data_IF_566430050316
#
_entry.id   IF_566430050316
#
_cell.length_a   1.000
_cell.length_b   1.000
_cell.length_c   1.000
_cell.angle_alpha   90.00
_cell.angle_beta   90.00
_cell.angle_gamma   90.00
#
_symmetry.space_group_name_H-M   'P 1'
#
loop_
_entity.id
_entity.type
_entity.pdbx_description
1 polymer ?
#
# COMPACT_ATOMS: atom_id res chain seq x y z
N UNK A 1 -6.74 -23.00 25.33
CA UNK A 1 -7.56 -23.20 25.91
C UNK A 1 -8.68 -24.27 26.39
N UNK A 2 -8.81 -24.52 27.59
CA UNK A 2 -9.25 -25.68 27.75
C UNK A 2 -11.02 -25.83 27.92
N UNK A 3 -11.29 -26.86 26.44
CA UNK A 3 -12.93 -26.71 26.46
C UNK A 3 -13.92 -26.99 27.49
N UNK A 4 -13.26 -28.04 28.15
CA UNK A 4 -14.15 -28.81 29.57
C UNK A 4 -14.47 -27.33 30.52
N UNK A 5 -13.75 -26.47 30.30
CA UNK A 5 -13.16 -25.18 31.41
C UNK A 5 -14.90 -24.27 31.20
N UNK A 6 -14.93 -23.69 29.18
CA UNK A 6 -15.67 -23.06 28.98
C UNK A 6 -17.15 -23.55 29.33
N UNK A 7 -17.30 -25.03 28.97
CA UNK A 7 -18.74 -25.56 29.43
C UNK A 7 -19.23 -25.97 30.86
N UNK A 8 -18.36 -26.07 31.70
CA UNK A 8 -18.52 -26.49 32.94
C UNK A 8 -18.72 -25.42 34.17
N UNK A 9 -17.53 -24.11 33.49
CA UNK A 9 -17.35 -23.43 34.79
C UNK A 9 -15.98 -23.59 35.49
N UNK A 10 -16.43 -22.42 36.66
CA UNK A 10 -15.51 -22.98 38.11
C UNK A 10 -15.70 -24.21 38.59
N UNK A 11 -15.21 -24.95 39.72
CA UNK A 11 -15.55 -25.48 40.39
C UNK A 11 -16.17 -24.53 41.55
N UNK A 12 -16.25 -23.83 41.50
CA UNK A 12 -16.73 -22.65 42.52
C UNK A 12 -17.91 -22.09 41.82
N UNK A 13 -18.01 -21.80 40.39
CA UNK A 13 -18.89 -21.39 39.94
C UNK A 13 -19.53 -22.00 38.57
N UNK A 14 -20.32 -22.87 38.75
CA UNK A 14 -20.77 -23.96 37.48
C UNK A 14 -21.76 -23.40 36.48
N UNK A 15 -21.15 -21.87 36.40
CA UNK A 15 -21.62 -21.44 35.13
C UNK A 15 -20.96 -21.18 33.60
N UNK A 16 -21.42 -21.29 33.06
CA UNK A 16 -20.49 -21.75 31.52
C UNK A 16 -19.43 -20.39 31.57
N UNK A 17 -18.68 -20.38 31.14
CA UNK A 17 -17.99 -19.28 30.65
C UNK A 17 -18.48 -18.77 29.62
N UNK A 18 -18.56 -17.18 29.79
CA UNK A 18 -18.99 -16.22 28.68
C UNK A 18 -17.84 -15.44 28.00
N UNK A 19 -17.42 -15.67 26.59
CA UNK A 19 -16.36 -14.60 26.46
C UNK A 19 -17.58 -12.97 25.93
N UNK A 20 -16.63 -11.87 26.18
CA UNK A 20 -17.01 -10.48 25.81
C UNK A 20 -16.56 -10.51 24.32
N UNK A 21 -17.84 -11.18 23.23
CA UNK A 21 -17.55 -11.08 21.90
C UNK A 21 -19.15 -10.62 21.31
N UNK A 22 -18.70 -10.07 19.96
CA UNK A 22 -20.34 -9.94 19.86
C UNK A 22 -20.84 -11.58 19.02
N UNK A 23 -22.09 -11.89 19.59
CA UNK A 23 -22.63 -13.20 19.06
C UNK A 23 -22.62 -14.06 20.15
N UNK A 24 -21.71 -13.76 21.60
CA UNK A 24 -22.06 -14.51 22.42
C UNK A 24 -23.65 -14.02 23.20
N UNK A 25 -24.54 -15.06 23.82
CA UNK A 25 -25.75 -14.04 24.06
C UNK A 25 -25.91 -13.48 25.41
N UNK A 26 -25.06 -13.00 26.32
CA UNK A 26 -24.82 -12.91 27.74
C UNK A 26 -23.69 -11.67 27.10
N UNK A 27 -23.21 -11.31 26.20
CA UNK A 27 -22.27 -10.13 25.70
C UNK A 27 -23.38 -9.09 24.99
N UNK A 28 -24.40 -9.70 24.23
CA UNK A 28 -25.33 -8.80 23.55
C UNK A 28 -26.39 -8.53 24.50
N UNK A 29 -26.80 -9.51 25.53
CA UNK A 29 -27.87 -8.97 27.13
C UNK A 29 -27.31 -7.43 27.67
N UNK A 30 -25.90 -7.53 27.47
CA UNK A 30 -25.50 -6.71 28.22
C UNK A 30 -26.00 -4.97 27.58
N UNK A 31 -25.07 -5.32 26.18
CA UNK A 31 -25.29 -4.62 25.27
C UNK A 31 -26.66 -3.89 25.13
N UNK A 32 -27.44 -4.46 24.96
CA UNK A 32 -29.08 -4.27 24.68
C UNK A 32 -29.37 -3.78 26.05
N UNK A 33 -29.31 -4.14 27.49
CA UNK A 33 -29.44 -3.43 28.55
C UNK A 33 -28.50 -2.02 28.92
N UNK A 34 -27.21 -1.99 28.58
CA UNK A 34 -27.00 -0.71 28.12
C UNK A 34 -27.62 0.57 27.06
N UNK A 35 -28.25 -0.38 26.38
CA UNK A 35 -28.91 0.56 24.91
C UNK A 35 -30.18 0.88 25.59
N UNK A 36 -30.91 0.32 26.23
CA UNK A 36 -31.94 0.44 27.07
C UNK A 36 -32.14 1.85 27.61
N UNK A 37 -30.98 2.71 27.94
CA UNK A 37 -31.17 3.99 28.31
C UNK A 37 -30.74 5.15 26.93
N UNK A 38 -31.21 5.82 27.46
CA UNK A 38 -31.51 7.05 26.25
C UNK A 38 -30.11 8.23 26.93
N UNK A 39 -29.35 8.55 25.70
CA UNK A 39 -28.17 9.25 26.19
C UNK A 39 -28.89 10.69 26.66
N UNK A 40 -28.20 11.51 28.38
CA UNK A 40 -29.21 12.49 28.61
C UNK A 40 -28.61 13.85 27.76
N UNK A 41 -29.61 14.49 27.67
CA UNK A 41 -29.61 16.26 26.47
C UNK A 41 -28.37 17.01 26.75
N UNK A 42 -27.13 16.33 27.83
CA UNK A 42 -26.28 17.28 28.26
C UNK A 42 -24.94 16.33 27.55
N UNK A 43 -24.85 15.25 26.80
CA UNK A 43 -24.37 14.71 25.84
C UNK A 43 -24.88 14.24 25.06
N UNK A 44 -24.38 14.72 23.77
CA UNK A 44 -24.46 14.52 22.24
C UNK A 44 -23.10 13.58 21.82
N UNK A 45 -23.76 12.56 20.51
CA UNK A 45 -22.51 12.45 19.93
C UNK A 45 -22.42 13.07 18.82
N UNK A 46 -21.19 13.22 18.28
CA UNK A 46 -20.33 13.87 17.35
C UNK A 46 -19.55 12.76 16.06
N UNK A 47 -20.32 12.87 14.83
CA UNK A 47 -20.22 11.61 14.07
C UNK A 47 -19.36 12.32 12.91
N UNK A 48 -18.09 11.77 12.36
CA UNK A 48 -17.57 12.46 11.29
C UNK A 48 -17.26 11.55 10.48
N UNK A 49 -17.54 11.12 9.16
CA UNK A 49 -17.35 10.20 8.10
C UNK A 49 -16.05 10.70 7.25
N UNK A 50 -15.38 10.03 7.71
CA UNK A 50 -13.81 9.52 6.85
C UNK A 50 -13.94 8.72 5.71
N UNK A 51 -14.15 9.37 4.46
CA UNK A 51 -14.33 9.04 3.35
C UNK A 51 -12.72 8.53 2.47
N UNK A 52 -11.93 8.72 3.15
CA UNK A 52 -10.81 7.30 2.86
C UNK A 52 -11.09 6.21 2.82
N UNK A 53 -11.55 5.67 4.17
CA UNK A 53 -11.61 4.46 4.77
C UNK A 53 -12.84 3.77 5.07
N UNK A 54 -14.22 4.82 4.37
CA UNK A 54 -15.47 4.67 4.68
C UNK A 54 -15.86 4.13 6.01
N UNK A 55 -15.45 4.95 7.08
CA UNK A 55 -15.74 4.57 8.95
C UNK A 55 -15.97 5.65 9.28
N UNK A 56 -17.12 5.95 10.21
CA UNK A 56 -17.58 6.99 10.75
C UNK A 56 -16.72 6.92 12.44
N UNK A 57 -16.10 7.80 13.05
CA UNK A 57 -15.08 8.04 13.84
C UNK A 57 -16.44 9.25 14.50
N UNK A 58 -16.60 8.52 15.79
CA UNK A 58 -17.50 9.18 16.77
C UNK A 58 -16.78 8.97 18.04
N UNK A 59 -17.34 10.73 18.31
CA UNK A 59 -16.91 10.90 19.61
C UNK A 59 -18.03 11.76 20.36
N UNK A 60 -18.09 12.10 21.95
CA UNK A 60 -18.85 12.83 22.62
C UNK A 60 -19.35 14.03 22.79
N UNK A 61 -19.59 15.09 22.83
CA UNK A 61 -19.82 16.14 23.13
C UNK A 61 -20.63 16.46 24.92
N UNK A 62 -19.72 16.71 25.87
CA UNK A 62 -20.57 16.34 27.25
C UNK A 62 -20.50 17.88 28.09
N UNK A 63 -21.89 17.97 28.13
CA UNK A 63 -21.61 19.23 29.28
C UNK A 63 -21.26 18.89 30.92
N UNK A 64 -20.34 19.94 31.55
CA UNK A 64 -19.75 19.12 32.76
C UNK A 64 -19.50 20.62 33.52
N UNK A 65 -19.51 20.27 34.34
CA UNK A 65 -19.09 21.88 35.44
C UNK A 65 -17.75 21.08 36.05
N UNK A 66 -16.72 22.37 35.75
CA UNK A 66 -15.41 22.12 36.54
C UNK A 66 -14.74 21.96 37.76
N UNK A 67 -13.83 21.84 37.79
CA UNK A 67 -13.29 22.05 39.48
C UNK A 67 -13.72 23.08 39.90
N UNK A 68 -14.07 24.39 39.09
CA UNK A 68 -14.28 25.88 39.90
C UNK A 68 -15.50 25.48 39.86
N UNK A 69 -16.43 25.21 39.13
CA UNK A 69 -18.38 25.18 39.45
C UNK A 69 -18.45 25.57 38.13
N UNK A 70 -18.15 26.15 37.10
CA UNK A 70 -18.07 26.70 35.57
C UNK A 70 -19.07 25.71 34.73
N UNK A 71 -19.65 25.93 34.47
CA UNK A 71 -20.40 25.27 33.35
C UNK A 71 -18.94 25.20 31.84
N UNK A 72 -18.52 23.83 31.43
CA UNK A 72 -18.28 24.25 30.51
C UNK A 72 -18.24 22.32 29.25
N UNK A 73 -18.54 22.53 28.08
CA UNK A 73 -18.37 21.86 27.12
C UNK A 73 -17.32 21.02 26.92
N UNK A 74 -17.24 19.67 26.65
CA UNK A 74 -15.87 19.07 26.60
C UNK A 74 -16.07 18.10 25.24
N UNK A 75 -15.22 17.69 24.75
CA UNK A 75 -14.73 16.66 23.87
C UNK A 75 -14.18 15.42 24.61
N UNK A 76 -14.98 14.52 24.38
CA UNK A 76 -14.52 13.17 25.07
C UNK A 76 -14.10 12.30 23.47
N UNK A 77 -12.65 11.80 22.99
CA UNK A 77 -12.46 11.18 22.10
C UNK A 77 -11.56 9.92 22.69
N UNK A 78 -11.02 10.05 23.94
CA UNK A 78 -10.53 8.62 24.87
C UNK A 78 -11.25 8.61 26.36
N UNK A 79 -10.83 7.27 26.59
CA UNK A 79 -11.41 6.92 28.06
C UNK A 79 -10.65 7.85 29.15
N UNK A 80 -9.58 8.63 28.93
CA UNK A 80 -9.08 9.46 30.09
C UNK A 80 -9.56 10.73 30.20
N UNK A 81 -10.24 11.48 29.11
CA UNK A 81 -11.06 12.58 28.98
C UNK A 81 -12.10 11.86 30.12
N UNK A 82 -12.99 11.03 30.82
CA UNK A 82 -13.85 10.80 31.65
C UNK A 82 -13.25 11.03 32.94
N UNK A 83 -11.90 11.24 33.42
CA UNK A 83 -11.64 11.16 34.43
C UNK A 83 -12.08 12.41 35.08
N UNK A 84 -12.70 12.63 36.43
CA UNK A 84 -13.07 13.77 37.09
C UNK A 84 -14.38 14.84 36.45
N UNK A 85 -14.72 13.86 35.23
CA UNK A 85 -15.89 14.74 34.95
C UNK A 85 -17.55 14.60 36.24
N UNK A 86 -17.99 15.59 35.97
CA UNK A 86 -19.18 15.81 36.55
C UNK A 86 -19.97 16.39 35.66
N UNK A 87 -21.02 15.44 35.49
CA UNK A 87 -22.05 16.07 34.42
C UNK A 87 -22.89 16.68 34.73
N UNK A 88 -23.35 18.48 34.00
CA UNK A 88 -24.27 19.35 33.91
C UNK A 88 -25.47 18.82 33.29
N UNK A 89 -26.19 17.84 33.88
CA UNK A 89 -27.58 17.55 33.21
C UNK A 89 -28.79 18.58 33.48
N UNK A 90 -28.32 19.83 34.17
CA UNK A 90 -29.28 20.82 33.58
C UNK A 90 -29.28 21.40 32.23
N UNK A 91 -28.03 20.81 31.42
CA UNK A 91 -27.51 21.61 30.18
C UNK A 91 -28.32 20.92 29.08
N UNK A 92 -28.83 21.72 28.40
CA UNK A 92 -29.33 20.94 26.51
C UNK A 92 -28.03 21.68 25.91
N UNK A 93 -27.48 20.85 24.81
CA UNK A 93 -26.45 20.87 24.08
C UNK A 93 -27.22 22.00 22.74
N UNK A 94 -26.60 22.65 22.43
CA UNK A 94 -27.70 23.17 21.05
C UNK A 94 -26.43 22.82 19.86
N UNK A 95 -26.91 23.39 18.93
CA UNK A 95 -25.94 23.61 17.82
C UNK A 95 -24.92 24.58 17.42
N UNK A 96 -24.76 25.63 18.39
CA UNK A 96 -23.81 26.55 18.88
C UNK A 96 -22.76 26.30 19.66
N UNK A 97 -22.82 25.60 20.65
CA UNK A 97 -22.11 25.27 21.68
C UNK A 97 -20.96 23.94 20.85
N UNK A 98 -21.92 23.27 20.03
CA UNK A 98 -21.51 22.32 19.26
C UNK A 98 -20.10 22.79 18.28
N UNK A 99 -20.41 24.10 17.64
CA UNK A 99 -20.19 24.16 16.52
C UNK A 99 -18.28 23.76 16.81
N UNK A 100 -17.65 24.84 18.09
CA UNK A 100 -16.80 24.74 18.20
C UNK A 100 -16.03 23.46 17.89
N UNK A 101 -16.37 22.29 18.62
CA UNK A 101 -16.09 20.87 19.18
C UNK A 101 -16.64 20.32 17.71
N UNK A 102 -17.10 20.23 16.93
CA UNK A 102 -17.17 19.77 15.33
C UNK A 102 -15.55 20.19 14.68
N UNK A 103 -15.98 21.79 14.54
CA UNK A 103 -14.58 22.15 14.37
C UNK A 103 -13.34 21.50 15.24
N UNK A 104 -12.97 21.36 16.15
CA UNK A 104 -11.83 20.50 16.95
C UNK A 104 -12.05 19.07 16.23
N UNK A 105 -13.10 18.39 16.24
CA UNK A 105 -13.53 17.33 15.39
C UNK A 105 -12.53 16.78 14.83
N UNK A 106 -12.85 17.35 13.71
CA UNK A 106 -12.56 17.87 11.84
C UNK A 106 -11.09 18.01 11.98
N UNK A 107 -10.46 18.84 12.94
CA UNK A 107 -9.45 18.78 12.92
C UNK A 107 -8.18 17.83 13.05
N UNK A 108 -9.11 17.39 14.13
CA UNK A 108 -8.37 16.10 14.65
C UNK A 108 -8.33 14.65 13.71
N UNK A 109 -9.39 14.49 12.86
CA UNK A 109 -9.90 13.44 11.76
C UNK A 109 -8.95 13.84 11.16
N UNK A 110 -8.75 14.85 10.37
CA UNK A 110 -7.76 15.51 9.43
C UNK A 110 -6.55 15.20 9.74
N UNK A 111 -5.79 15.51 10.53
CA UNK A 111 -4.09 15.53 11.33
C UNK A 111 -4.31 13.98 11.27
N UNK A 112 -4.86 13.19 11.92
CA UNK A 112 -4.77 11.78 11.91
C UNK A 112 -5.02 11.02 10.54
N UNK A 113 -5.80 11.66 9.41
CA UNK A 113 -6.54 10.54 8.58
C UNK A 113 -5.61 11.45 7.00
N UNK A 114 -5.13 12.73 7.21
CA UNK A 114 -4.04 13.40 5.95
C UNK A 114 -3.21 12.93 5.51
N UNK A 115 -2.08 12.03 6.68
CA UNK A 115 -1.40 11.03 5.83
C UNK A 115 -1.52 10.18 4.59
N UNK A 116 -2.40 9.12 4.87
CA UNK A 116 -3.27 8.21 4.39
C UNK A 116 -3.42 8.57 2.88
N UNK A 117 -4.08 10.45 2.59
CA UNK A 117 -4.42 10.29 1.88
C UNK A 117 -3.30 10.18 0.40
N UNK A 118 -2.31 10.38 0.46
CA UNK A 118 -1.05 10.36 -0.42
C UNK A 118 -0.92 8.98 -0.61
N UNK A 119 -1.63 7.63 0.00
CA UNK A 119 -1.28 6.15 -0.67
C UNK A 119 -1.74 6.13 -1.57
N UNK A 120 -2.98 6.42 -2.18
CA UNK A 120 -3.63 5.73 -3.42
C UNK A 120 -2.22 6.09 -4.37
N UNK A 121 -2.02 7.46 -4.52
CA UNK A 121 -1.04 7.91 -5.74
C UNK A 121 0.33 7.28 -5.59
N UNK A 122 0.90 7.51 -4.49
CA UNK A 122 2.42 6.59 -4.29
C UNK A 122 1.64 5.01 -4.91
N UNK A 123 0.93 4.54 -4.65
CA UNK A 123 0.61 3.56 -5.07
C UNK A 123 0.64 2.85 -6.29
N UNK A 124 -0.40 4.73 -6.88
CA UNK A 124 -0.33 4.30 -8.66
C UNK A 124 1.02 4.75 -9.17
N UNK A 125 1.74 5.45 -9.03
CA UNK A 125 2.84 5.65 -9.12
C UNK A 125 4.11 4.92 -9.09
N UNK A 126 4.00 4.21 -7.74
CA UNK A 126 5.04 2.84 -7.92
C UNK A 126 4.55 2.01 -8.68
N UNK A 127 3.29 1.73 -9.29
CA UNK A 127 3.02 1.11 -10.17
C UNK A 127 3.40 1.50 -11.45
N UNK A 128 3.58 2.70 -11.86
CA UNK A 128 3.66 3.27 -13.44
C UNK A 128 5.10 2.88 -13.57
N UNK A 129 5.98 3.35 -11.85
CA UNK A 129 7.47 3.04 -12.27
C UNK A 129 7.96 1.68 -11.88
N UNK A 130 7.04 0.70 -11.77
CA UNK A 130 7.49 -0.87 -11.65
C UNK A 130 7.08 -1.12 -13.20
N UNK A 131 6.04 -0.70 -13.82
CA UNK A 131 5.85 -0.93 -15.55
C UNK A 131 6.83 -0.16 -16.49
N UNK A 132 7.18 1.18 -16.16
CA UNK A 132 8.20 1.22 -16.74
C UNK A 132 9.41 0.89 -16.86
N UNK A 133 9.92 0.49 -15.27
CA UNK A 133 11.10 -0.45 -15.20
C UNK A 133 11.16 -1.73 -15.80
N UNK A 134 9.86 -2.44 -16.08
CA UNK A 134 9.86 -3.65 -16.80
C UNK A 134 9.96 -3.41 -17.79
N UNK A 135 9.24 -2.07 -18.83
CA UNK A 135 9.74 -2.33 -20.19
C UNK A 135 10.90 -1.89 -20.54
N UNK A 136 11.45 -0.74 -19.90
CA UNK A 136 12.98 -0.58 -19.73
C UNK A 136 13.93 -1.89 -20.06
N UNK A 137 14.00 -3.36 -19.38
CA UNK A 137 14.35 -4.17 -18.69
C UNK A 137 14.13 -5.03 -20.52
N UNK A 138 12.91 -5.12 -20.39
CA UNK A 138 12.78 -5.80 -21.81
C UNK A 138 13.85 -5.17 -23.13
N UNK A 139 13.50 -3.62 -22.82
CA UNK A 139 14.32 -3.03 -24.25
C UNK A 139 15.77 -2.88 -24.06
N UNK A 140 16.14 -3.34 -22.72
CA UNK A 140 17.67 -3.46 -22.72
C UNK A 140 17.92 -5.07 -23.43
N UNK A 141 17.26 -5.99 -22.55
CA UNK A 141 17.37 -7.46 -23.16
C UNK A 141 17.44 -7.70 -24.83
N UNK A 142 16.40 -7.03 -24.97
CA UNK A 142 16.45 -7.28 -26.52
C UNK A 142 17.47 -6.82 -27.38
N UNK A 143 18.17 -5.72 -26.90
CA UNK A 143 19.47 -5.38 -27.60
C UNK A 143 20.54 -5.47 -27.27
N UNK A 144 20.83 -6.12 -25.62
CA UNK A 144 21.96 -7.03 -25.08
C UNK A 144 21.95 -8.16 -25.78
N UNK A 145 20.78 -8.92 -26.44
CA UNK A 145 21.44 -10.03 -27.54
C UNK A 145 21.14 -10.02 -28.61
N UNK A 146 21.93 -10.69 -29.82
CA UNK A 146 23.18 -11.09 -29.16
C UNK A 146 24.22 -10.53 -28.84
N UNK A 147 25.04 -11.24 -27.88
CA UNK A 147 26.33 -10.07 -27.76
C UNK A 147 27.32 -9.95 -29.26
N UNK A 148 28.59 -9.23 -29.09
CA UNK A 148 29.29 -9.17 -29.63
C UNK A 148 29.75 -10.57 -30.10
N UNK A 149 30.10 -10.96 -31.54
CA UNK A 149 30.28 -11.95 -32.68
C UNK A 149 29.45 -13.41 -32.45
N UNK A 150 28.14 -13.21 -31.47
CA UNK A 150 26.88 -13.97 -31.46
C UNK A 150 25.71 -13.54 -32.99
N UNK A 151 25.23 -14.87 -32.86
CA UNK A 151 23.98 -14.71 -33.76
C UNK A 151 22.65 -15.23 -33.31
N UNK A 152 21.77 -14.75 -33.78
CA UNK A 152 20.24 -14.86 -33.52
C UNK A 152 20.26 -16.58 -33.39
N UNK A 153 21.18 -17.77 -33.68
CA UNK A 153 21.16 -19.05 -34.07
C UNK A 153 21.57 -19.63 -32.95
N UNK A 154 22.32 -18.69 -32.23
CA UNK A 154 23.74 -19.44 -31.12
C UNK A 154 22.76 -19.58 -29.91
N UNK A 155 22.67 -20.17 -29.01
CA UNK A 155 22.42 -21.11 -27.56
C UNK A 155 22.42 -20.03 -26.88
N UNK A 156 20.94 -18.91 -26.02
CA UNK A 156 20.97 -18.37 -25.55
C UNK A 156 21.51 -18.80 -24.11
N UNK A 157 21.50 -19.64 -23.21
CA UNK A 157 21.96 -19.65 -21.87
C UNK A 157 23.95 -20.08 -22.34
N UNK A 158 24.28 -20.20 -23.13
CA UNK A 158 25.51 -19.62 -23.61
C UNK A 158 26.23 -18.09 -23.40
N UNK A 159 24.99 -17.43 -24.36
CA UNK A 159 25.25 -16.22 -24.42
C UNK A 159 24.99 -15.96 -23.43
N UNK A 160 24.36 -16.41 -22.23
CA UNK A 160 23.78 -15.37 -20.72
C UNK A 160 25.07 -15.55 -19.75
N UNK A 161 25.43 -16.61 -20.23
CA UNK A 161 27.18 -16.87 -19.31
C UNK A 161 28.53 -16.13 -19.99
N UNK A 162 28.46 -15.94 -20.59
CA UNK A 162 29.64 -14.92 -21.36
C UNK A 162 28.60 -13.28 -20.99
N UNK A 163 27.72 -13.10 -20.83
CA UNK A 163 27.13 -11.97 -20.17
C UNK A 163 27.19 -11.58 -18.61
N UNK A 164 27.08 -12.48 -17.97
CA UNK A 164 27.64 -12.57 -16.43
C UNK A 164 28.97 -12.39 -16.25
N UNK A 165 29.60 -12.87 -16.72
CA UNK A 165 31.29 -12.50 -16.77
C UNK A 165 31.83 -10.91 -17.16
N UNK A 166 31.08 -10.56 -18.51
CA UNK A 166 31.03 -8.93 -18.64
C UNK A 166 30.35 -8.21 -17.40
N UNK A 167 29.49 -8.56 -16.81
CA UNK A 167 28.49 -7.86 -16.07
C UNK A 167 29.36 -7.86 -14.58
N UNK A 168 30.21 -9.45 -14.25
CA UNK A 168 31.05 -9.15 -13.02
C UNK A 168 32.32 -8.50 -12.78
N UNK A 169 32.76 -8.07 -14.18
CA UNK A 169 33.86 -7.02 -14.18
C UNK A 169 33.84 -5.69 -14.36
N UNK A 170 32.64 -5.20 -14.32
CA UNK A 170 31.91 -3.52 -15.00
C UNK A 170 30.94 -3.42 -13.68
N UNK A 171 31.34 -2.20 -13.59
CA UNK A 171 30.38 -1.05 -12.58
C UNK A 171 29.23 -0.57 -14.08
N UNK A 172 29.49 -0.51 -14.99
CA UNK A 172 28.10 0.36 -15.96
C UNK A 172 28.93 -0.50 -18.26
N UNK A 173 27.80 -0.29 -18.01
CA UNK A 173 27.66 -1.10 -20.20
C UNK A 173 26.92 -0.49 -20.75
N UNK A 174 27.13 -0.55 -21.70
CA UNK A 174 26.54 0.06 -23.25
C UNK A 174 25.51 -0.54 -23.50
N UNK A 175 24.49 -0.14 -23.33
CA UNK A 175 23.08 -1.31 -23.90
C UNK A 175 22.98 -0.34 -25.50
N UNK A 176 23.35 -0.81 -26.68
CA UNK A 176 23.17 -0.41 -27.73
C UNK A 176 22.45 -0.04 -28.86
N UNK A 177 21.40 0.36 -29.70
CA UNK A 177 20.12 0.99 -29.99
C UNK A 177 19.03 0.68 -29.73
N UNK A 178 19.00 0.92 -28.53
CA UNK A 178 17.42 1.02 -27.59
C UNK A 178 16.53 1.99 -28.61
N UNK A 179 15.55 1.45 -28.80
CA UNK A 179 14.69 2.50 -29.78
C UNK A 179 13.92 3.29 -29.00
N UNK A 180 13.97 5.02 -29.37
CA UNK A 180 13.91 6.01 -28.89
C UNK A 180 12.43 6.27 -28.35
N UNK A 181 11.49 6.00 -29.42
CA UNK A 181 10.40 5.73 -29.09
C UNK A 181 9.35 5.06 -28.13
N UNK A 182 9.25 3.90 -27.85
CA UNK A 182 9.00 3.33 -26.42
C UNK A 182 9.74 4.11 -25.52
N UNK A 183 11.25 4.24 -25.14
CA UNK A 183 11.70 5.09 -24.17
C UNK A 183 11.10 6.23 -23.71
N UNK A 184 11.09 7.31 -25.12
CA UNK A 184 10.48 7.99 -24.35
C UNK A 184 9.27 8.13 -23.90
N UNK A 185 7.94 7.06 -23.73
CA UNK A 185 6.85 6.80 -23.52
C UNK A 185 6.88 6.61 -22.00
N UNK A 186 7.67 6.21 -21.24
CA UNK A 186 7.83 5.76 -20.19
C UNK A 186 9.20 6.49 -19.33
N UNK A 187 9.81 7.59 -20.31
CA UNK A 187 10.68 8.25 -19.31
C UNK A 187 10.80 9.10 -18.62
N UNK A 188 9.15 8.96 -17.95
CA UNK A 188 8.65 10.35 -17.32
C UNK A 188 8.59 9.05 -15.62
N UNK A 189 8.80 7.89 -15.51
CA UNK A 189 7.90 7.11 -14.92
C UNK A 189 9.45 6.16 -14.26
N UNK A 190 10.75 6.24 -14.81
CA UNK A 190 11.72 5.56 -14.78
C UNK A 190 11.96 6.35 -13.28
N UNK A 191 12.82 5.70 -12.33
CA UNK A 191 13.69 5.65 -11.22
C UNK A 191 15.10 6.35 -11.71
N UNK A 192 15.61 6.27 -12.73
CA UNK A 192 16.27 6.93 -12.95
C UNK A 192 16.39 7.57 -14.54
N UNK A 193 17.35 8.64 -14.56
CA UNK A 193 17.44 9.16 -15.56
C UNK A 193 18.25 9.21 -16.92
N UNK A 194 17.18 8.74 -17.84
CA UNK A 194 18.03 8.03 -19.47
C UNK A 194 17.59 9.14 -20.21
N UNK A 195 18.93 9.35 -20.88
CA UNK A 195 18.72 10.46 -22.09
C UNK A 195 18.30 10.22 -22.87
N UNK A 196 17.47 10.47 -23.60
CA UNK A 196 16.52 9.98 -24.60
C UNK A 196 16.94 10.90 -26.32
N UNK A 197 17.49 11.25 -26.53
CA UNK A 197 17.47 12.42 -27.84
C UNK A 197 16.19 12.63 -28.89
N UNK A 198 16.00 13.68 -28.97
CA UNK A 198 14.49 14.09 -29.59
C UNK A 198 14.83 13.97 -30.87
N UNK A 199 15.57 13.51 -31.89
CA UNK A 199 16.08 13.16 -33.20
C UNK A 199 16.77 12.45 -33.33
N UNK A 200 16.75 11.10 -34.19
CA UNK A 200 16.98 9.90 -34.45
C UNK A 200 15.66 9.05 -33.70
N UNK A 201 15.76 7.21 -34.32
CA UNK A 201 15.15 6.47 -33.95
C UNK A 201 15.64 5.61 -32.70
N UNK A 202 16.84 5.55 -32.30
CA UNK A 202 17.81 4.97 -31.48
C UNK A 202 18.75 5.85 -30.56
N UNK A 203 19.01 5.47 -29.62
CA UNK A 203 19.77 6.08 -28.42
C UNK A 203 21.03 4.43 -28.02
N UNK A 204 21.85 4.76 -27.84
CA UNK A 204 23.23 4.14 -26.72
C UNK A 204 23.66 4.37 -25.49
N UNK A 205 22.74 4.49 -24.53
CA UNK A 205 22.86 4.75 -23.22
C UNK A 205 24.39 3.68 -22.64
N UNK A 206 24.72 4.67 -21.30
CA UNK A 206 26.10 3.36 -20.61
C UNK A 206 25.09 3.49 -19.60
N UNK A 207 24.74 2.30 -19.09
CA UNK A 207 24.17 1.75 -17.71
C UNK A 207 24.30 1.46 -16.66
N UNK A 208 24.28 1.30 -15.64
CA UNK A 208 24.78 0.77 -14.32
C UNK A 208 24.50 -0.50 -14.37
N UNK A 209 25.41 -1.22 -13.75
CA UNK A 209 25.42 -2.73 -13.95
C UNK A 209 23.80 -3.38 -13.70
N UNK A 210 23.78 -2.85 -12.41
CA UNK A 210 22.17 -3.67 -11.74
C UNK A 210 20.95 -3.12 -13.07
N UNK A 211 20.50 -2.11 -13.77
CA UNK A 211 19.93 -2.54 -14.74
C UNK A 211 20.57 -3.43 -16.19
N UNK A 212 21.54 -3.68 -16.04
CA UNK A 212 21.77 -4.53 -17.29
C UNK A 212 21.47 -5.67 -17.13
N UNK A 213 21.96 -6.25 -15.93
CA UNK A 213 21.85 -7.09 -14.56
C UNK A 213 20.10 -7.35 -14.49
N UNK A 214 19.42 -6.56 -14.44
CA UNK A 214 18.06 -6.86 -14.22
C UNK A 214 17.59 -6.94 -15.74
N UNK A 215 17.58 -6.54 -16.73
CA UNK A 215 17.84 -6.76 -17.77
C UNK A 215 18.03 -8.41 -18.42
N UNK A 216 19.34 -8.80 -17.79
CA UNK A 216 19.37 -10.66 -18.40
C UNK A 216 18.19 -11.18 -17.56
N UNK A 217 18.17 -11.07 -16.13
CA UNK A 217 17.26 -11.90 -15.50
C UNK A 217 15.64 -12.03 -16.35
N UNK A 218 15.62 -10.66 -17.18
CA UNK A 218 14.23 -10.77 -17.51
C UNK A 218 14.06 -11.28 -18.79
N UNK A 219 15.20 -11.14 -19.59
CA UNK A 219 15.65 -12.84 -20.59
C UNK A 219 15.57 -13.87 -20.01
N UNK A 220 16.49 -14.38 -18.94
CA UNK A 220 16.33 -15.57 -18.45
C UNK A 220 14.66 -16.19 -17.65
N UNK A 221 14.14 -14.96 -17.34
CA UNK A 221 12.51 -15.16 -16.73
C UNK A 221 11.72 -15.53 -18.09
N UNK A 222 12.04 -14.45 -19.29
CA UNK A 222 11.34 -15.02 -19.77
C UNK A 222 11.81 -16.37 -20.96
N UNK A 223 12.90 -16.46 -21.21
CA UNK A 223 12.97 -17.99 -21.47
C UNK A 223 12.87 -19.08 -20.86
N UNK A 224 12.86 -18.88 -19.08
CA UNK A 224 12.84 -20.27 -18.51
C UNK A 224 11.27 -20.35 -19.00
N UNK A 225 10.16 -19.29 -18.77
CA UNK A 225 8.44 -19.85 -19.44
C UNK A 225 8.38 -20.18 -20.90
N UNK A 226 9.06 -19.96 -21.82
CA UNK A 226 8.80 -20.90 -22.69
C UNK A 226 8.75 -22.77 -23.21
N UNK A 227 9.63 -23.21 -21.57
CA UNK A 227 9.12 -24.78 -21.87
C UNK A 227 9.45 -25.41 -22.63
N UNK A 228 10.85 -24.71 -22.92
CA UNK A 228 11.86 -25.23 -24.11
C UNK A 228 13.07 -25.75 -23.90
N UNK A 229 13.92 -27.28 -23.90
CA UNK A 229 14.97 -27.49 -23.59
C UNK A 229 15.95 -26.28 -23.72
N UNK A 230 17.20 -26.23 -22.61
CA UNK A 230 17.73 -25.60 -22.61
C UNK A 230 19.04 -25.47 -23.84
N UNK A 231 19.57 -26.80 -23.89
CA UNK A 231 20.39 -26.83 -25.15
C UNK A 231 19.70 -26.09 -26.82
N UNK A 232 18.42 -26.07 -26.85
CA UNK A 232 17.63 -26.29 -28.41
C UNK A 232 17.31 -24.25 -28.26
N UNK A 233 17.13 -23.66 -27.18
CA UNK A 233 16.63 -22.40 -26.71
C UNK A 233 17.88 -21.72 -27.33
N UNK A 234 17.53 -21.01 -29.02
CA UNK A 234 18.45 -20.06 -29.60
C UNK A 234 17.96 -18.37 -28.95
N UNK A 235 18.95 -17.27 -29.17
CA UNK A 235 19.22 -16.03 -28.88
C UNK A 235 17.78 -15.23 -29.52
N UNK A 236 17.20 -15.76 -31.42
CA UNK A 236 16.50 -15.31 -31.94
C UNK A 236 14.78 -15.61 -31.39
N UNK A 237 14.55 -16.50 -30.74
CA UNK A 237 13.17 -17.14 -30.00
C UNK A 237 13.36 -16.24 -29.00
N UNK A 238 14.15 -16.52 -27.82
CA UNK A 238 13.87 -15.37 -26.65
C UNK A 238 13.80 -14.02 -27.14
N UNK A 239 14.13 -12.95 -28.53
CA UNK A 239 14.13 -12.08 -28.18
C UNK A 239 12.77 -11.87 -29.08
N UNK A 240 12.33 -12.92 -30.23
CA UNK A 240 11.20 -13.19 -30.21
C UNK A 240 9.69 -12.71 -29.34
N UNK A 241 10.30 -13.53 -28.04
CA UNK A 241 9.57 -13.67 -27.02
C UNK A 241 9.35 -12.56 -25.99
N UNK A 242 10.84 -11.90 -25.75
CA UNK A 242 10.76 -10.44 -25.39
C UNK A 242 9.85 -9.07 -26.27
N UNK A 243 9.91 -9.27 -27.45
CA UNK A 243 9.07 -8.30 -28.31
C UNK A 243 7.85 -8.52 -28.01
N UNK A 244 7.27 -9.77 -28.12
CA UNK A 244 5.69 -9.96 -27.66
C UNK A 244 5.22 -9.42 -26.16
N UNK A 245 6.04 -9.44 -25.23
CA UNK A 245 5.96 -8.98 -24.09
C UNK A 245 5.94 -7.77 -23.78
N UNK A 246 6.50 -6.51 -25.02
CA UNK A 246 6.64 -5.45 -25.05
C UNK A 246 5.65 -4.78 -25.75
N UNK A 247 4.62 -5.73 -25.98
CA UNK A 247 3.25 -4.85 -26.76
C UNK A 247 2.20 -5.32 -26.32
N UNK A 248 2.50 -6.00 -25.00
CA UNK A 248 0.73 -6.06 -23.72
C UNK A 248 1.28 -4.99 -22.97
#
# INVERSE_FOLDING_TARGET
MDRDLYEKGFPENPYPLHFASYGDPVFDRIIDGVTEFDLPDCIMPLTETVKDINADVISFAVACIDDHGQRETKLITRYSNLEGIVLDEETVLDETALADLKKKLHEMIRNEFDPTRSIDRLIQDNEQAGNAQAVLSLLIADRLFPGFDETEQNNFWQSVNNMDQLIADRDQLMAPNIPTSPLGKIKKDLLFDIYVPQVGETTSPTLPILLVESAVDTACRAADGMKVKKADLTIGRVKTRLRRLMEM
#
